data_IF_141572285249
#
_entry.id   IF_141572285249
#
_cell.length_a   1.000
_cell.length_b   1.000
_cell.length_c   1.000
_cell.angle_alpha   90.00
_cell.angle_beta   90.00
_cell.angle_gamma   90.00
#
_symmetry.space_group_name_H-M   'P 1'
#
loop_
_entity.id
_entity.type
_entity.pdbx_description
1 polymer ?
#
# COMPACT_ATOMS: atom_id res chain seq x y z
N UNK A 1 66.47 11.97 49.02
CA UNK A 1 64.95 12.31 49.96
C UNK A 1 63.72 12.60 48.99
N UNK A 2 63.13 13.36 47.74
CA UNK A 2 62.36 13.29 47.12
C UNK A 2 61.82 12.01 46.86
N UNK A 3 62.79 10.90 46.58
CA UNK A 3 61.57 9.88 45.39
C UNK A 3 61.34 8.78 46.84
N UNK A 4 61.54 8.77 48.37
CA UNK A 4 60.93 8.09 48.77
C UNK A 4 59.50 8.88 49.17
N UNK A 5 59.86 10.56 49.22
CA UNK A 5 58.12 10.96 49.36
C UNK A 5 57.40 10.62 48.23
N UNK A 6 57.79 10.62 47.29
CA UNK A 6 57.06 10.21 45.94
C UNK A 6 56.41 9.10 46.05
N UNK A 7 56.93 8.02 46.46
CA UNK A 7 56.64 6.61 46.61
C UNK A 7 55.48 6.81 47.69
N UNK A 8 55.48 7.10 48.80
CA UNK A 8 54.56 7.51 49.97
C UNK A 8 53.43 7.95 49.20
N UNK A 9 53.51 9.26 48.26
CA UNK A 9 52.46 9.76 48.16
C UNK A 9 51.88 8.70 47.27
N UNK A 10 52.13 8.38 46.21
CA UNK A 10 51.89 7.36 45.43
C UNK A 10 51.28 6.45 46.16
N UNK A 11 51.88 5.95 46.86
CA UNK A 11 50.73 4.53 48.00
C UNK A 11 49.37 5.66 48.87
N UNK A 12 50.35 6.46 49.21
CA UNK A 12 49.02 7.19 49.94
C UNK A 12 47.39 7.49 49.15
N UNK A 13 47.87 7.65 47.89
CA UNK A 13 46.63 7.97 46.61
C UNK A 13 46.15 6.45 46.37
N UNK A 14 46.96 4.98 46.10
CA UNK A 14 46.74 4.04 45.78
C UNK A 14 45.71 3.33 47.24
N UNK A 15 45.60 3.58 48.10
CA UNK A 15 45.05 3.39 49.11
C UNK A 15 43.87 4.17 49.25
N UNK A 16 43.85 5.48 48.82
CA UNK A 16 43.05 6.30 48.85
C UNK A 16 41.96 5.70 47.62
N UNK A 17 42.37 5.18 46.36
CA UNK A 17 41.50 4.38 45.67
C UNK A 17 41.05 3.24 45.90
N UNK A 18 41.78 2.05 46.78
CA UNK A 18 41.40 0.68 47.00
C UNK A 18 40.34 0.96 48.43
N UNK A 19 40.20 1.87 48.91
CA UNK A 19 38.80 2.59 49.85
C UNK A 19 37.98 3.20 49.32
N UNK A 20 38.20 3.73 47.88
CA UNK A 20 36.98 4.04 47.34
C UNK A 20 36.18 2.90 46.39
N UNK A 21 37.22 1.70 45.93
CA UNK A 21 36.70 1.23 45.10
C UNK A 21 35.66 -0.24 46.04
N UNK A 22 36.11 0.21 47.51
CA UNK A 22 35.35 -1.05 48.31
C UNK A 22 34.04 -0.12 48.93
N UNK A 23 34.12 1.15 48.89
CA UNK A 23 33.20 1.58 49.41
C UNK A 23 32.10 1.69 48.56
N UNK A 24 32.12 2.06 47.03
CA UNK A 24 31.44 1.74 46.14
C UNK A 24 30.70 0.17 46.28
N UNK A 25 31.40 -0.81 46.53
CA UNK A 25 31.10 -2.35 46.30
C UNK A 25 30.55 -2.43 47.39
N UNK A 26 30.84 -2.00 48.49
CA UNK A 26 30.15 -1.94 49.62
C UNK A 26 28.41 -1.04 49.46
N UNK A 27 28.67 -0.13 48.97
CA UNK A 27 26.96 0.66 48.24
C UNK A 27 26.36 -0.33 47.20
N UNK A 28 26.79 -0.54 46.29
CA UNK A 28 26.34 -1.24 45.61
C UNK A 28 25.57 -2.97 45.89
N UNK A 29 26.54 -3.35 46.55
CA UNK A 29 25.56 -4.71 47.68
C UNK A 29 24.35 -4.35 49.12
N UNK A 30 24.54 -2.85 49.46
CA UNK A 30 23.88 -2.73 50.76
C UNK A 30 22.49 -2.51 50.23
N UNK A 31 22.90 -1.71 48.87
CA UNK A 31 21.05 -1.35 48.59
C UNK A 31 20.81 -2.80 47.36
N UNK A 32 21.31 -3.77 47.13
CA UNK A 32 20.93 -4.96 46.46
C UNK A 32 19.74 -5.28 46.28
N UNK A 33 19.29 -5.54 48.18
CA UNK A 33 17.84 -5.67 48.04
C UNK A 33 16.76 -5.24 47.64
N UNK A 34 17.18 -3.57 47.25
CA UNK A 34 16.02 -2.42 47.04
C UNK A 34 15.66 -2.63 45.47
N UNK A 35 17.51 -3.05 45.13
CA UNK A 35 17.16 -2.84 43.67
C UNK A 35 16.66 -4.06 43.14
N UNK A 36 16.07 -5.49 43.24
CA UNK A 36 16.31 -6.50 42.97
C UNK A 36 14.47 -6.47 42.21
N UNK A 37 14.52 -6.58 41.34
CA UNK A 37 13.86 -6.46 39.94
C UNK A 37 13.51 -5.05 39.74
N UNK A 38 14.49 -4.06 39.85
CA UNK A 38 14.31 -2.63 39.66
C UNK A 38 15.69 -3.04 38.31
N UNK A 39 15.42 -2.86 37.07
CA UNK A 39 16.44 -3.13 35.69
C UNK A 39 16.41 -1.51 35.16
N UNK A 40 16.91 -1.30 34.43
CA UNK A 40 17.22 0.15 33.34
C UNK A 40 17.04 -0.47 32.04
N UNK A 41 15.70 -0.03 31.59
CA UNK A 41 15.61 -0.58 30.40
C UNK A 41 16.01 1.06 29.48
N UNK A 42 17.09 0.74 27.90
CA UNK A 42 17.78 1.62 26.89
C UNK A 42 16.37 1.81 26.27
N UNK A 43 15.15 1.00 26.37
CA UNK A 43 13.91 1.16 25.11
C UNK A 43 14.52 0.99 23.72
N UNK A 44 15.21 -0.14 23.64
CA UNK A 44 15.71 -0.54 22.04
C UNK A 44 14.75 -1.70 21.67
N UNK A 45 13.91 -2.27 22.18
CA UNK A 45 12.96 -3.12 22.17
C UNK A 45 12.01 -3.48 23.15
N UNK A 46 11.17 -4.62 22.79
CA UNK A 46 10.26 -4.93 23.75
C UNK A 46 9.96 -5.70 25.03
N UNK A 47 11.67 -6.37 24.60
CA UNK A 47 11.33 -7.36 25.53
C UNK A 47 12.08 -7.42 27.11
N UNK A 48 12.18 -6.41 27.15
CA UNK A 48 11.96 -6.11 28.73
C UNK A 48 10.66 -5.59 29.63
N UNK A 49 9.32 -5.48 28.53
CA UNK A 49 8.46 -5.68 29.06
C UNK A 49 8.01 -6.67 29.55
N UNK A 50 6.96 -6.50 30.46
CA UNK A 50 6.14 -7.59 31.61
C UNK A 50 5.18 -8.53 30.35
N UNK A 51 5.12 -9.69 30.40
CA UNK A 51 4.34 -10.53 28.80
C UNK A 51 2.97 -10.49 30.00
N UNK A 52 1.62 -10.52 29.43
CA UNK A 52 0.41 -11.01 29.72
C UNK A 52 -0.61 -9.12 30.67
N UNK A 53 -0.12 -8.13 30.16
CA UNK A 53 -1.16 -7.21 30.41
C UNK A 53 -0.95 -6.20 29.03
N UNK A 54 -2.01 -5.72 28.54
CA UNK A 54 -1.97 -4.89 27.63
C UNK A 54 -0.96 -3.66 27.80
N UNK A 55 0.09 -3.68 26.75
CA UNK A 55 0.71 -2.00 26.51
C UNK A 55 0.60 -1.28 26.06
N UNK A 56 -0.05 -0.16 26.36
CA UNK A 56 -0.57 1.33 25.36
C UNK A 56 0.73 1.89 24.90
N UNK A 57 2.22 1.74 25.41
CA UNK A 57 3.16 2.99 25.43
C UNK A 57 3.63 2.19 24.07
N UNK A 58 4.59 2.92 22.88
CA UNK A 58 5.36 2.71 22.15
C UNK A 58 6.55 2.93 22.33
N UNK A 59 7.75 1.96 21.95
CA UNK A 59 9.03 2.43 22.06
C UNK A 59 10.10 2.98 20.61
N UNK A 60 10.05 4.35 21.16
CA UNK A 60 10.77 4.53 19.56
C UNK A 60 12.29 5.31 19.78
N UNK A 61 13.42 5.37 18.88
CA UNK A 61 14.92 5.88 19.14
C UNK A 61 15.16 6.14 20.68
N UNK A 62 14.79 4.89 21.59
CA UNK A 62 15.38 5.07 22.77
C UNK A 62 14.71 5.65 23.96
N UNK A 63 13.28 5.51 23.28
CA UNK A 63 12.15 6.28 24.14
C UNK A 63 10.66 5.88 24.57
N UNK A 64 10.46 5.60 25.41
CA UNK A 64 8.85 5.24 25.32
C UNK A 64 8.09 6.62 25.28
N UNK A 65 6.74 6.17 24.72
CA UNK A 65 6.15 7.16 23.79
C UNK A 65 4.70 6.72 23.60
N UNK A 66 3.81 7.47 23.86
CA UNK A 66 2.45 7.25 23.66
C UNK A 66 2.11 7.29 21.67
N UNK A 67 1.57 5.92 21.20
CA UNK A 67 1.50 5.70 20.57
C UNK A 67 0.60 6.80 19.21
N UNK A 68 0.86 7.68 18.34
CA UNK A 68 0.11 8.27 17.93
C UNK A 68 -1.01 7.09 17.17
N UNK A 69 -2.36 6.88 17.56
CA UNK A 69 -3.43 6.18 16.85
C UNK A 69 -4.00 7.26 15.62
N UNK A 70 -3.72 7.52 14.49
CA UNK A 70 -3.69 7.70 13.36
C UNK A 70 -5.52 7.39 13.27
N UNK A 71 -6.64 7.84 13.88
CA UNK A 71 -7.91 7.37 13.56
C UNK A 71 -8.88 7.93 12.24
N UNK A 72 -7.69 9.54 12.43
CA UNK A 72 -8.93 10.57 11.50
C UNK A 72 -8.42 11.63 10.74
N UNK A 73 -7.40 11.38 10.87
CA UNK A 73 -6.48 12.31 10.09
C UNK A 73 -6.40 13.00 8.62
N UNK A 74 -7.57 12.53 7.75
CA UNK A 74 -8.00 12.20 6.29
C UNK A 74 -9.26 12.86 5.82
N UNK A 75 -10.02 12.96 7.34
CA UNK A 75 -11.51 13.42 6.94
C UNK A 75 -11.21 15.10 6.77
N UNK A 76 -12.00 15.06 5.53
CA UNK A 76 -12.28 16.39 4.81
C UNK A 76 -13.39 16.91 5.86
N UNK A 77 -13.41 18.06 6.14
CA UNK A 77 -14.75 18.45 7.17
C UNK A 77 -16.19 17.40 6.36
N UNK A 78 -16.84 17.38 7.57
CA UNK A 78 -17.91 16.56 7.29
C UNK A 78 -19.21 17.55 6.77
N UNK A 79 -18.82 19.27 6.75
CA UNK A 79 -19.76 19.96 5.58
C UNK A 79 -19.74 19.16 4.57
N UNK A 80 -19.51 19.18 3.98
CA UNK A 80 -19.00 18.37 2.47
C UNK A 80 -19.40 17.02 2.32
N UNK A 81 -20.28 16.01 2.24
CA UNK A 81 -20.41 15.12 1.89
C UNK A 81 -20.25 14.46 0.15
N UNK A 82 -19.78 15.46 -0.55
CA UNK A 82 -19.53 15.11 -1.91
C UNK A 82 -18.85 16.19 -2.03
N UNK A 83 -17.58 16.22 -3.60
CA UNK A 83 -17.71 17.52 -4.10
C UNK A 83 -19.00 18.53 -4.34
N UNK A 84 -18.53 19.93 -3.64
CA UNK A 84 -19.04 20.72 -4.38
C UNK A 84 -19.00 21.91 -4.36
N UNK A 85 -19.49 22.91 -5.72
CA UNK A 85 -19.83 23.98 -6.15
C UNK A 85 -20.13 25.35 -5.58
N UNK A 86 -20.11 25.92 -5.95
CA UNK A 86 -20.67 27.06 -5.63
C UNK A 86 -22.37 27.30 -6.62
N UNK A 87 -22.90 27.40 -6.19
CA UNK A 87 -24.26 27.71 -7.21
C UNK A 87 -24.07 28.60 -8.40
N UNK A 88 -24.15 28.10 -9.81
CA UNK A 88 -24.09 28.94 -11.27
C UNK A 88 -25.14 28.94 -11.82
N UNK A 89 -25.56 30.20 -12.45
CA UNK A 89 -26.55 30.53 -13.27
C UNK A 89 -26.10 30.21 -14.46
N UNK A 90 -26.99 29.46 -15.63
CA UNK A 90 -26.30 28.98 -16.93
C UNK A 90 -27.05 30.10 -17.97
N UNK A 91 -26.07 30.80 -18.29
CA UNK A 91 -26.61 31.60 -19.31
C UNK A 91 -26.90 31.49 -20.63
N UNK A 92 -27.39 31.66 -21.84
CA UNK A 92 -27.21 31.21 -23.02
C UNK A 92 -26.43 32.29 -24.16
N UNK A 93 -25.51 32.21 -24.49
CA UNK A 93 -24.66 32.64 -25.54
C UNK A 93 -24.58 32.48 -26.41
N UNK A 94 -24.83 31.61 -26.92
CA UNK A 94 -25.22 31.03 -28.21
C UNK A 94 -26.24 29.99 -28.35
N UNK A 95 -27.21 30.12 -29.11
CA UNK A 95 -28.07 28.97 -29.96
C UNK A 95 -28.04 29.03 -31.61
N UNK A 96 -28.69 27.91 -31.68
CA UNK A 96 -28.68 27.34 -33.45
C UNK A 96 -30.05 27.13 -33.83
N UNK A 97 -30.75 28.12 -33.59
CA UNK A 97 -31.82 27.54 -33.98
C UNK A 97 -32.40 27.11 -35.22
N UNK A 98 -31.93 27.23 -36.29
CA UNK A 98 -31.62 26.27 -37.99
C UNK A 98 -31.22 24.95 -38.27
N UNK A 99 -31.92 23.86 -38.35
CA UNK A 99 -31.31 22.95 -38.66
C UNK A 99 -31.65 22.13 -39.82
N UNK A 100 -30.93 21.75 -40.82
CA UNK A 100 -30.86 21.12 -41.98
C UNK A 100 -32.21 20.40 -41.96
N UNK A 101 -33.19 20.18 -42.62
CA UNK A 101 -33.46 18.83 -42.93
C UNK A 101 -33.07 17.88 -43.47
N UNK A 102 -33.84 16.73 -43.06
CA UNK A 102 -33.34 15.21 -43.89
C UNK A 102 -34.16 15.01 -45.49
N UNK A 103 -33.82 14.87 -46.34
CA UNK A 103 -34.58 14.27 -47.58
C UNK A 103 -33.66 13.07 -47.54
N UNK A 104 -34.61 11.97 -47.82
CA UNK A 104 -34.60 10.44 -48.47
C UNK A 104 -33.63 10.40 -49.59
N UNK A 105 -32.22 9.92 -49.73
CA UNK A 105 -31.97 9.46 -50.55
C UNK A 105 -32.62 7.98 -50.71
N UNK A 106 -32.84 7.50 -52.34
CA UNK A 106 -33.52 6.59 -52.84
C UNK A 106 -34.61 5.98 -52.36
N UNK A 107 -35.99 6.76 -52.54
CA UNK A 107 -37.36 6.84 -51.96
C UNK A 107 -38.08 5.41 -51.86
N UNK A 108 -37.35 4.05 -52.94
CA UNK A 108 -37.78 2.66 -53.01
C UNK A 108 -37.67 1.42 -52.75
N UNK A 109 -36.59 2.04 -52.06
CA UNK A 109 -35.02 0.79 -51.55
C UNK A 109 -35.17 -0.85 -51.89
N UNK A 110 -34.66 -0.32 -53.09
CA UNK A 110 -34.53 -1.58 -54.04
C UNK A 110 -33.23 -1.82 -53.98
N UNK A 111 -32.86 -2.73 -52.59
CA UNK A 111 -31.55 -3.16 -52.28
C UNK A 111 -31.87 -4.58 -52.08
N UNK A 112 -30.71 -5.53 -52.82
CA UNK A 112 -30.67 -7.13 -52.91
C UNK A 112 -30.74 -6.89 -51.02
N UNK A 113 -31.63 -8.38 -51.09
CA UNK A 113 -31.15 -8.79 -49.49
C UNK A 113 -30.19 -8.84 -49.07
N UNK A 114 -30.03 -7.99 -47.46
CA UNK A 114 -28.44 -7.34 -46.95
C UNK A 114 -27.85 -9.30 -46.46
N UNK A 115 -26.93 -9.42 -46.84
CA UNK A 115 -26.76 -11.08 -46.09
C UNK A 115 -26.43 -10.94 -44.87
N UNK A 116 -27.23 -12.53 -44.27
CA UNK A 116 -26.66 -12.26 -43.09
C UNK A 116 -25.57 -11.82 -42.70
N UNK A 117 -25.42 -11.41 -41.10
CA UNK A 117 -24.06 -10.39 -40.24
C UNK A 117 -24.18 -11.68 -39.59
N UNK A 118 -22.67 -11.60 -39.37
CA UNK A 118 -21.70 -12.50 -38.79
C UNK A 118 -20.82 -11.06 -37.87
N UNK A 119 -21.41 -11.35 -36.25
CA UNK A 119 -20.44 -10.15 -35.72
C UNK A 119 -19.55 -11.14 -34.34
N UNK A 120 -18.41 -11.06 -34.23
CA UNK A 120 -17.74 -11.58 -33.60
C UNK A 120 -17.46 -10.28 -32.58
N UNK A 121 -17.65 -10.58 -31.11
CA UNK A 121 -17.38 -9.61 -30.15
C UNK A 121 -16.79 -10.25 -28.86
N UNK A 122 -15.19 -9.90 -29.79
CA UNK A 122 -13.94 -10.62 -28.79
C UNK A 122 -13.71 -10.10 -27.11
N UNK A 123 -13.90 -10.82 -26.65
CA UNK A 123 -12.91 -10.26 -25.40
C UNK A 123 -12.00 -9.12 -25.23
N UNK A 124 -11.71 -8.21 -25.11
CA UNK A 124 -10.27 -7.63 -24.82
C UNK A 124 -9.42 -8.06 -23.21
N UNK A 125 -9.01 -8.87 -23.76
CA UNK A 125 -7.74 -9.78 -22.57
C UNK A 125 -6.76 -9.29 -22.62
N UNK A 126 -6.18 -8.26 -21.26
CA UNK A 126 -5.34 -7.43 -20.88
C UNK A 126 -5.02 -8.41 -19.13
N UNK A 127 -4.62 -9.47 -19.61
CA UNK A 127 -4.04 -10.00 -18.25
C UNK A 127 -2.82 -10.44 -17.79
N UNK A 128 -2.59 -10.15 -16.36
CA UNK A 128 -1.34 -10.01 -15.81
C UNK A 128 -1.35 -10.83 -14.81
N UNK A 129 -0.30 -12.17 -14.23
CA UNK A 129 -0.57 -12.68 -13.38
C UNK A 129 0.60 -12.28 -12.30
N UNK A 130 0.37 -12.03 -11.32
CA UNK A 130 0.98 -11.49 -10.37
C UNK A 130 1.15 -12.92 -9.09
N UNK A 131 2.15 -12.94 -9.20
CA UNK A 131 2.59 -14.15 -7.93
C UNK A 131 3.97 -13.12 -7.25
N UNK A 132 2.91 -12.89 -5.84
CA UNK A 132 3.56 -12.15 -4.94
C UNK A 132 3.43 -13.02 -3.46
N UNK A 133 5.11 -13.31 -3.22
CA UNK A 133 5.58 -14.14 -1.82
C UNK A 133 5.90 -13.14 -0.96
N UNK A 134 5.50 -12.99 -0.03
CA UNK A 134 5.95 -12.35 1.32
C UNK A 134 7.40 -12.78 1.89
N UNK A 135 8.39 -12.19 2.48
CA UNK A 135 9.29 -12.81 3.17
C UNK A 135 9.61 -12.21 4.86
N UNK A 136 8.90 -10.82 4.76
CA UNK A 136 8.05 -10.56 6.40
C UNK A 136 7.63 -9.35 6.29
N UNK A 137 6.84 -8.94 6.92
CA UNK A 137 6.67 -7.97 7.45
C UNK A 137 7.88 -6.55 7.82
N UNK A 138 8.68 -5.34 6.91
CA UNK A 138 9.66 -4.72 7.35
C UNK A 138 9.02 -3.45 7.52
N UNK A 139 9.44 -2.98 8.85
CA UNK A 139 9.25 -1.55 9.27
C UNK A 139 9.95 -0.71 8.70
N UNK A 140 10.12 0.46 8.46
CA UNK A 140 11.23 1.00 7.62
C UNK A 140 10.53 2.71 8.47
N UNK A 141 11.28 3.34 8.76
CA UNK A 141 11.30 4.70 8.62
C UNK A 141 12.14 5.90 8.08
N UNK A 142 10.96 6.76 7.33
CA UNK A 142 11.87 7.86 6.51
C UNK A 142 11.76 8.73 7.69
N UNK A 143 12.97 9.71 7.55
CA UNK A 143 13.52 10.67 8.32
C UNK A 143 13.69 11.88 7.37
N UNK A 144 12.36 12.66 7.26
CA UNK A 144 12.80 14.03 6.49
C UNK A 144 12.84 15.32 6.98
N UNK A 145 14.36 16.09 7.46
CA UNK A 145 14.34 16.97 7.42
C UNK A 145 15.69 17.69 7.45
N UNK A 146 15.68 18.75 7.37
CA UNK A 146 16.94 19.84 7.15
C UNK A 146 16.80 20.90 8.03
N UNK A 147 17.66 20.81 8.93
CA UNK A 147 17.75 22.34 10.23
C UNK A 147 17.21 21.69 11.78
N UNK A 148 17.72 22.45 12.73
CA UNK A 148 17.17 22.14 13.95
C UNK A 148 15.73 21.94 14.61
N UNK A 149 15.12 21.69 13.62
CA UNK A 149 13.69 21.59 14.52
C UNK A 149 13.30 20.29 13.41
N UNK A 150 13.10 19.33 14.19
CA UNK A 150 12.45 18.05 13.66
C UNK A 150 11.08 17.85 14.09
N UNK A 151 9.78 18.50 12.73
CA UNK A 151 8.66 18.81 12.97
C UNK A 151 8.15 17.21 11.96
N UNK A 152 7.51 16.39 12.48
CA UNK A 152 6.94 15.10 12.06
C UNK A 152 7.40 13.91 11.98
N UNK A 153 7.05 13.04 13.11
CA UNK A 153 7.15 11.70 12.83
C UNK A 153 6.29 10.90 12.50
N UNK A 154 6.37 10.95 11.24
CA UNK A 154 5.29 9.66 10.43
C UNK A 154 5.50 8.22 10.24
N UNK A 155 4.95 7.74 11.56
CA UNK A 155 5.16 6.07 11.17
C UNK A 155 3.96 5.67 9.22
N UNK A 156 5.13 5.20 8.65
CA UNK A 156 4.72 4.47 7.35
C UNK A 156 4.80 3.31 7.56
N UNK A 157 3.60 2.46 7.41
CA UNK A 157 3.95 0.83 7.06
C UNK A 157 4.10 0.91 5.63
N UNK A 158 5.64 0.87 5.31
CA UNK A 158 5.36 0.58 3.83
C UNK A 158 5.59 -0.96 3.28
N UNK A 159 5.08 -1.25 2.28
CA UNK A 159 5.16 -2.90 1.47
C UNK A 159 6.46 -2.35 0.80
N UNK A 160 7.93 -3.50 0.92
CA UNK A 160 8.91 -2.78 0.07
C UNK A 160 8.86 -3.93 -0.47
N UNK A 161 8.84 -3.82 -1.67
CA UNK A 161 9.24 -4.71 -3.24
C UNK A 161 10.77 -5.35 -3.35
N UNK A 162 10.75 -6.69 -2.37
CA UNK A 162 12.47 -6.87 -2.04
C UNK A 162 12.72 -7.15 -3.60
N UNK A 163 12.09 -7.82 -4.93
CA UNK A 163 12.39 -7.93 -5.91
C UNK A 163 10.83 -7.99 -6.88
N UNK A 164 11.51 -7.70 -8.08
CA UNK A 164 10.24 -7.80 -8.90
C UNK A 164 11.05 -8.57 -10.39
N UNK A 165 10.71 -9.56 -10.87
CA UNK A 165 11.02 -9.92 -12.25
C UNK A 165 9.48 -9.89 -12.86
N UNK A 166 9.09 -9.35 -14.29
CA UNK A 166 8.48 -9.66 -15.09
C UNK A 166 9.22 -10.79 -16.42
N UNK A 167 8.03 -11.37 -16.79
CA UNK A 167 8.68 -12.01 -17.57
C UNK A 167 7.31 -12.59 -19.04
N UNK A 168 7.50 -12.20 -20.17
CA UNK A 168 5.90 -12.37 -21.11
C UNK A 168 5.44 -13.96 -20.79
N UNK A 169 4.27 -14.22 -20.92
CA UNK A 169 3.95 -15.64 -20.98
C UNK A 169 4.12 -16.39 -22.30
N UNK A 170 4.65 -17.45 -21.83
CA UNK A 170 5.46 -18.72 -22.97
C UNK A 170 4.21 -18.81 -23.50
N UNK A 171 2.96 -18.82 -23.28
CA UNK A 171 1.54 -19.29 -24.03
C UNK A 171 0.49 -18.61 -23.73
N UNK A 172 -0.33 -18.13 -24.54
CA UNK A 172 -1.61 -17.18 -24.92
C UNK A 172 -2.38 -18.57 -23.89
N UNK A 173 -2.86 -17.84 -22.79
CA UNK A 173 -4.55 -18.52 -22.25
C UNK A 173 -5.70 -18.68 -23.06
N UNK A 174 -6.74 -20.08 -22.64
CA UNK A 174 -7.70 -20.01 -23.57
C UNK A 174 -8.61 -19.26 -22.86
N UNK A 175 -9.49 -18.31 -24.16
CA UNK A 175 -10.41 -17.42 -24.04
C UNK A 175 -11.96 -17.57 -24.85
N UNK A 176 -13.11 -17.23 -23.97
CA UNK A 176 -14.16 -17.58 -24.44
C UNK A 176 -14.75 -16.61 -24.92
N UNK A 177 -15.28 -17.09 -26.33
CA UNK A 177 -15.51 -16.08 -27.90
C UNK A 177 -17.07 -16.17 -28.10
N UNK A 178 -17.30 -14.79 -27.79
CA UNK A 178 -19.06 -14.96 -27.85
C UNK A 178 -19.45 -14.34 -29.35
N UNK A 179 -20.16 -14.89 -30.60
CA UNK A 179 -20.27 -14.72 -31.81
C UNK A 179 -21.91 -14.22 -31.72
N UNK A 180 -22.49 -13.57 -32.34
CA UNK A 180 -24.02 -13.49 -33.09
C UNK A 180 -24.23 -13.68 -34.44
N UNK A 181 -25.13 -14.87 -35.05
CA UNK A 181 -25.26 -14.28 -36.27
C UNK A 181 -27.23 -14.01 -36.42
N UNK A 182 -26.75 -13.04 -37.49
CA UNK A 182 -28.46 -12.83 -37.53
C UNK A 182 -28.94 -12.18 -39.07
N UNK A 183 -29.75 -11.79 -38.91
CA UNK A 183 -30.38 -11.64 -40.29
C UNK A 183 -30.77 -12.30 -41.37
N UNK A 184 -31.05 -13.86 -40.70
CA UNK A 184 -31.63 -14.61 -42.02
C UNK A 184 -33.03 -14.59 -41.81
N UNK A 185 -33.30 -14.69 -43.20
CA UNK A 185 -35.07 -14.72 -43.93
C UNK A 185 -35.72 -15.78 -43.10
N UNK A 186 -37.40 -15.16 -43.39
CA UNK A 186 -38.12 -16.39 -43.15
C UNK A 186 -37.62 -17.95 -44.00
N UNK A 187 -37.50 -18.99 -43.01
CA UNK A 187 -37.54 -20.35 -44.01
C UNK A 187 -35.64 -20.37 -44.21
N UNK A 188 -35.22 -19.36 -43.79
CA UNK A 188 -33.61 -19.68 -43.99
C UNK A 188 -33.00 -20.36 -43.22
N UNK A 189 -32.30 -21.71 -43.44
CA UNK A 189 -31.77 -22.25 -42.67
C UNK A 189 -30.32 -22.45 -42.44
N UNK A 190 -29.56 -22.34 -41.26
CA UNK A 190 -28.54 -22.28 -41.02
C UNK A 190 -27.92 -23.87 -41.75
N UNK A 191 -26.94 -24.04 -42.14
CA UNK A 191 -26.12 -25.29 -43.03
C UNK A 191 -25.37 -25.65 -42.11
N UNK A 192 -23.78 -24.54 -41.58
CA UNK A 192 -22.65 -25.01 -40.75
C UNK A 192 -23.05 -23.21 -40.18
N UNK A 193 -21.81 -23.32 -39.36
CA UNK A 193 -21.18 -22.31 -38.91
C UNK A 193 -19.34 -22.83 -38.67
N UNK A 194 -18.60 -22.66 -38.67
CA UNK A 194 -16.79 -23.16 -38.60
C UNK A 194 -16.13 -22.06 -38.35
N UNK A 195 -15.64 -21.71 -37.35
CA UNK A 195 -14.36 -20.79 -36.50
C UNK A 195 -13.20 -21.36 -36.60
N UNK A 196 -12.31 -20.70 -37.73
CA UNK A 196 -11.08 -21.45 -37.89
C UNK A 196 -10.76 -22.82 -37.99
N UNK A 197 -11.88 -23.12 -38.72
CA UNK A 197 -11.82 -24.61 -39.40
C UNK A 197 -12.73 -25.65 -38.34
N UNK A 198 -13.15 -25.21 -37.04
CA UNK A 198 -13.86 -25.93 -36.26
C UNK A 198 -15.35 -25.64 -36.24
N UNK A 199 -16.25 -26.71 -36.49
CA UNK A 199 -17.42 -26.31 -36.55
C UNK A 199 -17.71 -26.23 -35.31
N UNK A 200 -18.74 -25.20 -35.25
CA UNK A 200 -19.64 -24.81 -34.00
C UNK A 200 -21.11 -24.72 -34.17
N UNK A 201 -21.23 -25.33 -32.76
CA UNK A 201 -23.26 -25.30 -32.88
C UNK A 201 -23.60 -24.24 -32.09
N UNK A 202 -23.96 -23.07 -32.97
CA UNK A 202 -24.50 -21.87 -32.39
C UNK A 202 -25.67 -22.53 -31.37
N UNK A 203 -26.41 -21.72 -30.45
CA UNK A 203 -27.31 -22.24 -29.68
C UNK A 203 -28.68 -20.91 -30.06
N UNK A 204 -29.92 -21.12 -30.59
CA UNK A 204 -30.91 -20.34 -30.99
C UNK A 204 -31.47 -19.55 -29.51
N UNK A 205 -31.44 -18.08 -29.70
CA UNK A 205 -32.21 -18.10 -28.40
C UNK A 205 -33.29 -17.84 -27.95
#
# INVERSE_FOLDING_TARGET
MSDLSAINSRIDYMLGLIAQQRLEGSASLTEAGQKKGLFVDPFLDDSLRDAGVAQTGAIFSGELTLPVTIDQVSLMSSDVSSPASMASDLSLVLEQSARTGTMKVNPYMAFEPLPASVRLTPAIDNWTVTNTSWASSITQQIVVGRGRLLIGFGTATGVQVLSRSSRPAEFLRQIDINFTISGFGPNEALSSVTFDGVAVTPVAP
#
